data_IF_514289919580
#
_entry.id   IF_514289919580
#
_cell.length_a   1.000
_cell.length_b   1.000
_cell.length_c   1.000
_cell.angle_alpha   90.00
_cell.angle_beta   90.00
_cell.angle_gamma   90.00
#
_symmetry.space_group_name_H-M   'P 1'
#
loop_
_entity.id
_entity.type
_entity.pdbx_description
1 polymer ?
#
# COMPACT_ATOMS: atom_id res chain seq x y z
N UNK A 1 9.64 10.88 3.45
CA UNK A 1 10.67 10.19 2.62
C UNK A 1 9.72 9.46 1.69
N UNK A 2 9.61 9.48 0.36
CA UNK A 2 8.77 9.09 -0.27
C UNK A 2 9.18 7.57 -0.55
N UNK A 3 8.96 6.16 -0.13
CA UNK A 3 9.31 4.96 -0.11
C UNK A 3 8.65 4.69 -1.39
N UNK A 4 9.91 5.12 -2.52
CA UNK A 4 9.84 4.91 -3.97
C UNK A 4 11.12 4.23 -3.96
N UNK A 5 11.18 3.78 -5.17
CA UNK A 5 12.71 2.94 -6.24
C UNK A 5 12.50 3.71 -7.53
N UNK A 6 13.21 3.92 -8.37
CA UNK A 6 13.46 4.22 -9.65
C UNK A 6 13.69 2.99 -10.41
N UNK A 7 13.02 2.84 -11.48
CA UNK A 7 13.25 2.19 -12.32
C UNK A 7 12.85 1.92 -13.79
N UNK A 8 13.72 2.05 -14.60
CA UNK A 8 13.07 2.04 -16.28
C UNK A 8 12.74 3.72 -16.30
N UNK A 9 12.79 4.44 -15.92
CA UNK A 9 12.76 6.06 -15.90
C UNK A 9 11.00 6.08 -15.66
N UNK A 10 10.44 4.92 -14.19
CA UNK A 10 9.29 5.01 -13.56
C UNK A 10 9.81 4.79 -12.12
N UNK A 11 8.96 5.32 -11.29
CA UNK A 11 8.61 5.25 -10.00
C UNK A 11 8.10 3.79 -9.41
N UNK A 12 8.44 3.26 -8.44
CA UNK A 12 7.43 2.13 -8.32
C UNK A 12 7.61 2.01 -6.57
N UNK A 13 6.48 2.26 -6.22
CA UNK A 13 6.21 2.69 -4.52
C UNK A 13 6.30 0.84 -3.67
N UNK A 14 7.58 0.96 -2.59
CA UNK A 14 7.28 -0.27 -2.12
C UNK A 14 6.81 0.36 -0.34
N UNK A 15 6.22 -0.74 0.29
CA UNK A 15 5.64 -0.91 1.58
C UNK A 15 6.66 0.36 2.45
N UNK A 16 5.96 0.43 3.80
CA UNK A 16 6.26 1.44 4.93
C UNK A 16 7.16 0.76 5.71
N UNK A 17 8.81 1.16 5.69
CA UNK A 17 9.80 0.41 6.41
C UNK A 17 10.76 0.10 5.62
N UNK A 18 10.48 -0.34 4.40
CA UNK A 18 11.27 -0.85 3.19
C UNK A 18 12.37 0.62 3.12
N UNK A 19 12.58 1.56 3.31
CA UNK A 19 13.44 2.85 2.86
C UNK A 19 13.87 3.16 4.70
N UNK A 20 14.89 2.72 5.79
CA UNK A 20 15.21 3.37 7.10
C UNK A 20 16.71 4.57 7.09
N UNK A 21 16.64 5.20 7.49
CA UNK A 21 17.72 6.08 7.54
C UNK A 21 18.78 5.87 8.01
N UNK A 22 18.93 4.88 9.42
CA UNK A 22 19.88 4.29 9.76
C UNK A 22 20.27 2.85 9.41
N UNK A 23 19.74 2.32 8.28
CA UNK A 23 20.34 1.32 7.86
C UNK A 23 20.67 1.15 6.19
N UNK A 24 21.60 0.01 5.53
CA UNK A 24 21.76 -0.03 4.17
C UNK A 24 20.18 -0.26 3.41
N UNK A 25 20.05 0.83 2.37
CA UNK A 25 18.77 0.68 1.94
C UNK A 25 19.22 0.28 0.58
N UNK A 26 19.57 -1.11 0.77
CA UNK A 26 19.54 -1.81 -0.67
C UNK A 26 18.66 -2.53 -0.42
N UNK A 27 18.05 -2.55 -2.07
CA UNK A 27 17.13 -3.18 -2.46
C UNK A 27 17.39 -4.08 -4.05
N UNK A 28 16.65 -5.90 -3.92
CA UNK A 28 17.46 -5.64 -5.11
C UNK A 28 15.97 -6.02 -6.28
N UNK A 29 16.17 -5.62 -7.06
CA UNK A 29 15.02 -5.70 -8.18
C UNK A 29 15.53 -6.80 -9.47
N UNK A 30 14.20 -7.68 -9.43
CA UNK A 30 14.63 -9.05 -10.12
C UNK A 30 12.72 -8.67 -11.22
N UNK A 31 13.98 -9.06 -12.82
CA UNK A 31 12.27 -8.90 -13.25
C UNK A 31 11.99 -10.43 -13.72
N UNK A 32 10.86 -10.60 -13.34
CA UNK A 32 9.88 -11.84 -14.05
C UNK A 32 9.30 -11.77 -14.93
N UNK A 33 8.70 -12.82 -15.84
CA UNK A 33 7.76 -13.07 -17.15
C UNK A 33 8.85 -12.87 -18.48
N UNK A 34 7.78 -13.38 -19.10
CA UNK A 34 8.32 -13.61 -20.78
C UNK A 34 7.42 -12.83 -21.44
N UNK A 35 6.28 -12.63 -21.21
CA UNK A 35 5.20 -11.59 -21.98
C UNK A 35 4.81 -10.13 -21.10
N UNK A 36 4.21 -10.45 -19.79
CA UNK A 36 4.31 -9.44 -18.70
C UNK A 36 4.99 -9.37 -17.66
N UNK A 37 5.86 -8.57 -18.01
CA UNK A 37 7.58 -8.10 -17.60
C UNK A 37 6.63 -7.66 -15.77
N UNK A 38 6.78 -8.77 -14.88
CA UNK A 38 6.75 -8.04 -13.54
C UNK A 38 8.33 -7.79 -12.54
N UNK A 39 8.28 -6.59 -12.11
CA UNK A 39 8.96 -6.15 -11.43
C UNK A 39 8.77 -6.43 -10.08
N UNK A 40 9.62 -7.35 -9.14
CA UNK A 40 9.92 -8.01 -7.79
C UNK A 40 11.20 -7.34 -7.25
N UNK A 41 10.74 -6.86 -6.08
CA UNK A 41 11.70 -6.03 -5.14
C UNK A 41 11.72 -6.50 -3.99
N UNK A 42 13.68 -6.85 -3.27
CA UNK A 42 13.22 -7.76 -2.37
C UNK A 42 14.29 -7.12 -1.19
N UNK A 43 14.56 -7.38 -0.03
CA UNK A 43 15.78 -6.62 0.57
C UNK A 43 16.69 -7.30 0.35
N UNK A 44 16.81 -8.52 0.35
CA UNK A 44 18.23 -9.40 0.14
C UNK A 44 17.67 -10.39 -1.17
N UNK A 45 19.09 -11.08 -1.62
CA UNK A 45 18.69 -11.92 -3.05
C UNK A 45 17.98 -13.21 -2.76
N UNK A 46 18.47 -13.61 -1.32
CA UNK A 46 17.50 -14.89 -0.71
C UNK A 46 16.33 -14.41 0.13
N UNK A 47 16.02 -13.25 0.37
CA UNK A 47 14.94 -12.53 1.10
C UNK A 47 13.59 -12.40 1.01
N UNK A 48 12.88 -12.18 1.95
CA UNK A 48 11.74 -12.12 1.08
C UNK A 48 10.89 -10.85 0.47
N UNK A 49 9.76 -11.64 -0.63
CA UNK A 49 9.75 -10.49 -1.71
C UNK A 49 8.75 -9.34 -0.81
N UNK A 50 9.60 -7.83 -1.04
CA UNK A 50 9.15 -6.22 -0.58
C UNK A 50 7.80 -6.46 -1.05
N UNK A 51 7.74 -6.11 -2.63
CA UNK A 51 7.26 -5.45 -3.25
C UNK A 51 7.10 -6.19 -4.84
N UNK A 52 5.82 -6.32 -4.98
CA UNK A 52 5.80 -6.60 -6.73
C UNK A 52 4.83 -5.76 -7.56
N UNK A 53 5.07 -5.72 -8.78
CA UNK A 53 4.66 -4.24 -9.71
C UNK A 53 4.72 -4.88 -11.01
N UNK A 54 3.85 -4.80 -11.67
CA UNK A 54 3.90 -4.79 -13.86
C UNK A 54 4.74 -3.76 -13.78
N UNK A 55 5.94 -4.00 -15.00
CA UNK A 55 6.71 -3.07 -15.73
C UNK A 55 5.21 -2.46 -16.02
N UNK A 56 5.38 -1.11 -16.13
CA UNK A 56 4.76 -0.15 -17.64
C UNK A 56 5.79 -0.09 -18.61
N UNK A 57 5.31 -0.15 -19.93
CA UNK A 57 6.14 0.47 -21.04
C UNK A 57 6.41 2.20 -21.26
N UNK A 58 4.94 2.59 -20.60
CA UNK A 58 4.86 4.29 -20.21
C UNK A 58 6.26 4.43 -19.59
N UNK A 59 6.78 6.01 -19.97
CA UNK A 59 7.87 6.34 -18.99
C UNK A 59 7.48 7.88 -17.90
N UNK A 60 8.03 7.63 -16.76
CA UNK A 60 7.48 8.97 -16.11
C UNK A 60 6.19 8.48 -15.09
N UNK A 61 5.99 7.27 -15.01
CA UNK A 61 4.53 7.00 -14.44
C UNK A 61 5.10 6.71 -12.64
N UNK A 62 4.23 6.76 -12.02
CA UNK A 62 4.39 6.57 -10.59
C UNK A 62 3.15 5.12 -10.18
N UNK A 63 3.92 3.78 -10.66
CA UNK A 63 3.42 2.73 -9.76
C UNK A 63 3.26 2.65 -8.41
N UNK A 64 2.35 2.88 -7.92
CA UNK A 64 1.70 2.86 -6.75
C UNK A 64 0.66 1.53 -6.06
N UNK A 65 1.22 0.33 -5.79
CA UNK A 65 0.50 -0.22 -4.68
C UNK A 65 -0.24 0.23 -3.75
N UNK A 66 -1.90 0.06 -3.43
CA UNK A 66 -2.66 0.69 -2.51
C UNK A 66 -2.13 -0.20 -1.44
N UNK A 67 -1.76 -1.30 -1.37
CA UNK A 67 -1.38 -2.12 -0.41
C UNK A 67 -0.18 -1.16 0.67
N UNK A 68 1.05 -0.73 -0.41
CA UNK A 68 1.85 0.25 -0.14
C UNK A 68 1.49 1.51 0.56
N UNK A 69 -0.03 2.07 0.39
CA UNK A 69 0.01 3.33 0.70
C UNK A 69 -0.76 2.37 2.48
N UNK A 70 -0.59 3.48 3.51
CA UNK A 70 -0.95 3.47 4.57
C UNK A 70 -2.52 2.77 4.95
N UNK A 71 -2.82 1.67 5.36
CA UNK A 71 -3.88 1.16 5.97
C UNK A 71 -5.24 2.05 6.16
N UNK A 72 -6.04 2.33 5.49
CA UNK A 72 -6.86 3.58 5.62
C UNK A 72 -8.14 2.73 6.14
N UNK A 73 -8.44 1.41 6.50
CA UNK A 73 -9.22 0.78 7.39
C UNK A 73 -8.78 1.22 8.97
N UNK A 74 -7.75 1.31 9.17
CA UNK A 74 -7.98 1.93 10.39
C UNK A 74 -8.15 3.42 10.72
N UNK A 75 -7.99 4.09 9.72
CA UNK A 75 -8.54 5.56 9.63
C UNK A 75 -10.33 5.66 9.77
N UNK A 76 -11.01 4.51 8.72
CA UNK A 76 -12.30 4.61 8.38
C UNK A 76 -12.99 4.02 10.04
N UNK A 77 -12.30 3.27 10.31
CA UNK A 77 -12.91 2.83 12.25
C UNK A 77 -12.59 3.92 12.90
N UNK A 78 -11.54 4.34 13.16
CA UNK A 78 -11.11 5.35 14.07
C UNK A 78 -12.41 6.67 13.76
N UNK A 79 -12.41 6.95 12.08
CA UNK A 79 -13.47 7.61 11.86
C UNK A 79 -14.97 7.20 12.89
N UNK A 80 -15.53 6.09 12.31
CA UNK A 80 -16.73 5.41 12.45
C UNK A 80 -16.78 5.58 14.04
N UNK A 81 -15.40 5.33 15.05
CA UNK A 81 -15.44 5.13 16.65
C UNK A 81 -16.09 6.66 16.67
N UNK A 82 -15.21 7.30 16.40
CA UNK A 82 -15.67 9.16 16.66
C UNK A 82 -16.66 9.45 16.40
N UNK A 83 -17.55 8.88 15.13
CA UNK A 83 -18.91 9.93 14.54
C UNK A 83 -19.57 9.24 15.93
N UNK A 84 -19.93 7.46 15.92
CA UNK A 84 -20.57 6.65 17.34
C UNK A 84 -20.68 7.47 18.39
N UNK A 85 -19.32 7.72 19.16
CA UNK A 85 -19.12 8.59 20.66
C UNK A 85 -19.84 10.12 20.63
N UNK A 86 -19.79 10.73 19.04
CA UNK A 86 -20.49 12.01 19.22
C UNK A 86 -22.00 11.96 19.13
N UNK A 87 -22.89 10.50 18.61
CA UNK A 87 -24.21 10.21 18.80
C UNK A 87 -24.45 10.35 20.80
N UNK A 88 -25.44 10.89 21.02
CA UNK A 88 -26.29 10.43 22.01
C UNK A 88 -26.92 9.26 22.25
N UNK A 89 -27.47 8.29 20.76
CA UNK A 89 -27.59 7.09 20.78
C UNK A 89 -26.84 6.47 19.96
N UNK A 90 -25.75 5.89 20.75
CA UNK A 90 -24.36 5.35 20.18
C UNK A 90 -24.99 3.52 19.38
N UNK A 91 -26.02 2.84 20.24
CA UNK A 91 -27.03 1.89 19.64
C UNK A 91 -27.47 2.08 18.36
N UNK A 92 -27.79 3.29 18.07
CA UNK A 92 -28.55 3.61 16.51
C UNK A 92 -27.55 4.11 15.29
N UNK A 93 -26.53 4.46 15.66
CA UNK A 93 -25.31 4.96 15.22
C UNK A 93 -25.03 4.08 14.21
N UNK A 94 -24.51 2.75 15.42
CA UNK A 94 -24.02 1.52 15.44
C UNK A 94 -24.38 0.67 14.11
N UNK A 95 -25.90 0.46 14.75
CA UNK A 95 -26.42 -0.16 13.71
C UNK A 95 -26.96 0.49 12.14
N UNK A 96 -26.91 1.36 12.33
CA UNK A 96 -27.32 2.62 10.49
C UNK A 96 -25.54 1.95 9.84
N UNK A 97 -24.43 2.28 10.81
CA UNK A 97 -22.83 2.03 10.60
C UNK A 97 -22.35 0.57 9.64
N UNK A 98 -23.28 -0.40 10.07
CA UNK A 98 -23.52 -1.61 10.10
C UNK A 98 -24.15 -2.04 8.98
N UNK A 99 -25.16 -1.46 8.90
CA UNK A 99 -26.02 -1.51 7.59
C UNK A 99 -25.44 -1.15 6.43
N UNK A 100 -24.77 0.40 6.35
CA UNK A 100 -24.00 1.01 5.44
C UNK A 100 -22.90 0.17 4.73
N UNK A 101 -22.21 -0.22 6.08
CA UNK A 101 -20.87 -1.18 5.82
C UNK A 101 -21.39 -2.73 4.70
N UNK A 102 -22.71 -3.14 4.87
CA UNK A 102 -22.83 -3.97 4.62
C UNK A 102 -23.35 -4.21 3.25
N UNK A 103 -23.86 -2.88 2.95
CA UNK A 103 -24.55 -2.18 1.04
C UNK A 103 -23.76 -1.59 0.72
N UNK A 104 -22.39 -1.19 0.99
CA UNK A 104 -21.22 -0.82 -0.10
C UNK A 104 -20.10 -1.56 0.19
N UNK A 105 -19.71 -2.11 -0.10
CA UNK A 105 -18.26 -3.03 0.41
C UNK A 105 -17.02 -1.79 -1.00
#
# INVERSE_FOLDING_TARGET
KDNTIRYKSNRYSVPLGTYQTNSENLVLIEVKGREQQTLVIRKQAEGEIIAEHDISVEKGKLIQNRNHTRDRSKGIEEFKQRLISSFEDQKQAAAYFDKISKEYP
#
